data_IF_710224411889
#
_entry.id   IF_710224411889
#
_cell.length_a   1.000
_cell.length_b   1.000
_cell.length_c   1.000
_cell.angle_alpha   90.00
_cell.angle_beta   90.00
_cell.angle_gamma   90.00
#
_symmetry.space_group_name_H-M   'P 1'
#
loop_
_entity.id
_entity.type
_entity.pdbx_description
1 polymer ?
#
# COMPACT_ATOMS: atom_id res chain seq x y z
N UNK A 1 -10.94 -16.99 -23.49
CA UNK A 1 -10.12 -17.47 -21.84
C UNK A 1 -10.99 -18.32 -21.13
N UNK A 2 -10.23 -19.42 -20.68
CA UNK A 2 -10.84 -20.08 -19.15
C UNK A 2 -11.44 -19.31 -18.28
N UNK A 3 -12.30 -19.50 -17.70
CA UNK A 3 -12.79 -18.98 -15.93
C UNK A 3 -12.52 -19.87 -15.15
N UNK A 4 -11.64 -19.34 -14.31
CA UNK A 4 -11.82 -19.50 -12.94
C UNK A 4 -12.72 -19.11 -11.71
N UNK A 5 -13.95 -20.24 -12.10
CA UNK A 5 -14.86 -19.97 -11.26
C UNK A 5 -14.44 -19.88 -9.11
N UNK A 6 -14.69 -18.45 -8.79
CA UNK A 6 -14.42 -18.55 -7.31
C UNK A 6 -15.12 -17.54 -7.09
N UNK A 7 -15.01 -17.56 -5.29
CA UNK A 7 -16.19 -16.53 -4.70
C UNK A 7 -15.35 -15.49 -3.32
N UNK A 8 -13.51 -15.68 -3.94
CA UNK A 8 -12.95 -14.81 -3.45
C UNK A 8 -12.05 -13.72 -4.29
N UNK A 9 -13.24 -13.39 -6.00
CA UNK A 9 -12.79 -11.82 -6.53
C UNK A 9 -11.45 -12.40 -7.04
N UNK A 10 -10.55 -13.47 -7.38
CA UNK A 10 -9.88 -14.30 -7.95
C UNK A 10 -9.91 -13.77 -9.75
N UNK A 11 -9.20 -13.22 -10.48
CA UNK A 11 -8.97 -13.46 -12.33
C UNK A 11 -7.77 -13.78 -12.40
N UNK A 12 -7.70 -14.54 -13.51
CA UNK A 12 -6.60 -14.84 -14.13
C UNK A 12 -6.19 -14.39 -15.18
N UNK A 13 -5.54 -12.95 -15.37
CA UNK A 13 -5.26 -11.97 -16.56
C UNK A 13 -4.56 -12.57 -17.79
N UNK A 14 -4.61 -12.93 -18.90
CA UNK A 14 -3.81 -12.31 -20.00
C UNK A 14 -2.59 -11.41 -19.92
N UNK A 15 -1.42 -12.03 -19.54
CA UNK A 15 -0.30 -10.89 -19.18
C UNK A 15 0.69 -10.87 -20.28
N UNK A 16 1.01 -9.30 -20.39
CA UNK A 16 1.71 -8.94 -21.86
C UNK A 16 3.12 -8.52 -20.82
N UNK A 17 4.48 -9.40 -21.46
CA UNK A 17 5.52 -9.07 -20.94
C UNK A 17 6.80 -8.24 -22.69
N UNK A 18 7.36 -7.55 -21.97
CA UNK A 18 8.63 -7.15 -22.84
C UNK A 18 9.20 -8.22 -23.36
N UNK A 19 9.32 -7.84 -24.71
CA UNK A 19 10.16 -9.45 -25.51
C UNK A 19 10.99 -9.27 -25.61
N UNK A 20 12.26 -10.13 -25.84
CA UNK A 20 13.68 -10.93 -25.14
C UNK A 20 14.38 -9.98 -25.74
N UNK A 21 14.11 -9.37 -27.15
CA UNK A 21 15.10 -8.45 -27.41
C UNK A 21 15.13 -6.97 -26.62
N UNK A 22 14.52 -6.76 -25.85
CA UNK A 22 14.07 -5.35 -24.88
C UNK A 22 14.74 -5.51 -23.46
N UNK A 23 15.95 -4.23 -23.26
CA UNK A 23 16.66 -4.79 -22.18
C UNK A 23 15.95 -4.09 -21.02
N UNK A 24 15.32 -4.99 -20.47
CA UNK A 24 15.24 -5.43 -18.67
C UNK A 24 15.60 -3.87 -18.00
N UNK A 25 16.48 -3.85 -17.45
CA UNK A 25 17.45 -3.02 -16.98
C UNK A 25 17.17 -1.22 -17.38
N UNK A 26 16.27 -1.50 -18.18
CA UNK A 26 16.23 0.12 -18.59
C UNK A 26 14.80 -0.03 -18.58
N UNK A 27 13.83 -1.67 -19.23
CA UNK A 27 12.59 -1.21 -19.11
C UNK A 27 11.99 -1.20 -17.49
N UNK A 28 12.01 -1.67 -16.98
CA UNK A 28 11.45 -1.80 -15.36
C UNK A 28 11.86 -0.44 -14.86
N UNK A 29 10.66 0.45 -14.44
CA UNK A 29 10.78 1.77 -13.65
C UNK A 29 10.08 1.69 -12.20
N UNK A 30 10.34 2.19 -11.23
CA UNK A 30 9.70 2.24 -10.39
C UNK A 30 8.23 2.89 -9.87
N UNK A 31 7.31 2.61 -9.32
CA UNK A 31 5.87 3.40 -9.00
C UNK A 31 6.15 5.18 -9.24
N UNK A 32 5.11 4.93 -9.95
CA UNK A 32 4.67 6.70 -10.47
C UNK A 32 4.44 7.75 -9.33
N UNK A 33 4.06 7.22 -7.89
CA UNK A 33 3.98 7.93 -7.19
C UNK A 33 4.82 7.99 -5.86
N UNK A 34 6.23 7.63 -6.22
CA UNK A 34 7.53 7.69 -5.88
C UNK A 34 8.55 8.73 -6.38
N UNK A 35 9.19 9.46 -5.27
CA UNK A 35 10.24 10.25 -5.88
C UNK A 35 9.57 11.58 -6.36
N UNK A 36 8.44 11.81 -5.98
CA UNK A 36 7.19 13.03 -6.87
C UNK A 36 8.12 14.86 -5.90
N UNK A 37 8.63 14.78 -5.17
CA UNK A 37 9.45 15.80 -4.38
C UNK A 37 10.70 16.10 -5.13
N UNK A 38 11.39 14.66 -5.80
CA UNK A 38 12.81 14.84 -6.26
C UNK A 38 13.05 14.66 -7.66
N UNK A 39 13.23 15.58 -8.61
CA UNK A 39 13.18 15.95 -9.90
C UNK A 39 14.26 15.14 -10.48
N UNK A 40 15.66 15.07 -9.55
CA UNK A 40 16.80 14.53 -9.72
C UNK A 40 16.50 13.05 -10.02
N UNK A 41 15.69 12.27 -9.30
CA UNK A 41 15.46 10.97 -9.61
C UNK A 41 14.91 10.57 -11.11
N UNK A 42 13.72 11.31 -11.35
CA UNK A 42 13.13 11.05 -12.61
C UNK A 42 14.23 11.58 -13.81
N UNK A 43 14.87 12.26 -13.69
CA UNK A 43 15.59 13.08 -14.77
C UNK A 43 16.68 12.20 -14.90
N UNK A 44 17.34 11.17 -13.66
CA UNK A 44 18.58 10.09 -14.49
C UNK A 44 17.59 9.03 -14.78
N UNK A 45 16.45 8.33 -13.99
CA UNK A 45 15.67 7.77 -14.81
C UNK A 45 15.71 7.78 -16.64
N UNK A 46 15.58 9.20 -17.09
CA UNK A 46 15.27 9.70 -18.48
C UNK A 46 16.78 9.79 -18.75
N UNK A 47 17.41 9.57 -18.53
CA UNK A 47 19.33 9.03 -19.37
C UNK A 47 19.61 8.20 -18.75
N UNK A 48 18.90 6.86 -18.15
CA UNK A 48 19.10 5.66 -18.06
C UNK A 48 18.43 4.79 -19.04
N UNK A 49 17.06 5.14 -19.74
CA UNK A 49 16.41 4.70 -20.66
C UNK A 49 16.47 5.47 -22.12
N UNK A 50 16.76 6.21 -22.10
CA UNK A 50 17.06 6.95 -23.08
C UNK A 50 16.10 6.92 -24.56
N UNK A 51 16.41 6.27 -25.70
CA UNK A 51 15.64 5.68 -26.41
C UNK A 51 15.22 4.18 -26.34
N UNK A 52 15.55 3.65 -25.46
CA UNK A 52 14.92 2.14 -25.48
C UNK A 52 13.47 2.27 -25.02
N UNK A 53 12.81 1.22 -25.38
CA UNK A 53 11.35 0.68 -25.06
C UNK A 53 11.69 0.51 -23.67
N UNK A 54 10.59 1.48 -22.71
CA UNK A 54 10.65 1.75 -21.06
C UNK A 54 8.94 1.66 -20.89
N UNK A 55 8.91 1.35 -19.47
CA UNK A 55 7.88 2.00 -18.32
C UNK A 55 7.39 3.14 -18.22
N UNK A 56 8.78 3.88 -18.63
CA UNK A 56 9.17 5.49 -18.48
C UNK A 56 7.63 5.89 -19.44
N UNK A 57 7.82 5.26 -20.27
CA UNK A 57 7.09 5.73 -21.63
C UNK A 57 5.61 5.48 -21.39
N UNK A 58 5.50 4.38 -20.72
CA UNK A 58 3.73 3.99 -20.68
C UNK A 58 3.05 4.44 -19.33
N UNK A 59 3.63 5.63 -18.85
CA UNK A 59 3.25 5.87 -17.12
C UNK A 59 3.70 7.48 -17.02
N UNK A 60 2.77 8.19 -16.21
CA UNK A 60 2.60 9.43 -15.74
C UNK A 60 3.14 9.35 -14.11
N UNK A 61 4.92 10.20 -14.19
CA UNK A 61 5.04 10.36 -13.13
C UNK A 61 4.23 11.79 -11.99
N UNK A 62 4.05 11.23 -10.99
CA UNK A 62 2.82 11.83 -10.47
C UNK A 62 3.56 13.37 -10.30
N UNK A 63 4.47 14.00 -10.15
CA UNK A 63 5.70 15.20 -10.23
C UNK A 63 4.94 16.00 -11.47
N UNK A 64 4.10 15.18 -12.38
CA UNK A 64 3.39 16.03 -13.62
C UNK A 64 2.29 16.34 -14.11
N UNK A 65 1.88 15.80 -12.52
CA UNK A 65 0.25 15.75 -12.20
C UNK A 65 0.06 17.72 -11.82
N UNK A 66 -1.03 17.91 -12.55
CA UNK A 66 -1.47 19.67 -12.88
C UNK A 66 -0.65 20.32 -13.71
N UNK A 67 0.56 19.73 -14.17
CA UNK A 67 1.28 20.25 -15.17
C UNK A 67 0.48 21.25 -16.31
N UNK A 68 0.76 22.03 -16.96
CA UNK A 68 0.13 22.31 -18.15
C UNK A 68 0.19 21.60 -19.62
N UNK A 69 1.84 21.08 -19.64
CA UNK A 69 1.33 19.76 -20.60
C UNK A 69 1.21 18.60 -20.25
N UNK A 70 0.22 18.03 -18.90
CA UNK A 70 -0.41 16.71 -18.39
C UNK A 70 -1.11 16.15 -19.86
N UNK A 71 -1.90 16.80 -20.20
CA UNK A 71 -2.97 16.17 -21.19
C UNK A 71 -2.26 15.98 -22.67
N UNK A 72 -0.93 16.49 -23.45
CA UNK A 72 0.05 15.95 -24.22
C UNK A 72 0.23 14.75 -23.46
N UNK A 73 1.54 14.73 -22.35
CA UNK A 73 2.41 13.62 -21.79
C UNK A 73 1.14 12.19 -22.11
N UNK A 74 -0.18 12.39 -21.59
CA UNK A 74 -1.07 11.52 -21.73
C UNK A 74 -1.43 10.69 -23.10
N UNK A 75 -1.28 11.71 -23.57
CA UNK A 75 -2.01 11.52 -25.45
C UNK A 75 -0.64 10.64 -25.69
N UNK A 76 0.43 11.27 -25.78
CA UNK A 76 1.74 10.35 -26.05
C UNK A 76 1.62 8.97 -25.55
N UNK A 77 1.55 9.25 -23.82
CA UNK A 77 1.57 7.80 -23.23
C UNK A 77 0.73 6.37 -23.88
N UNK A 78 -0.83 6.85 -23.99
CA UNK A 78 -1.31 6.14 -24.60
C UNK A 78 -1.06 5.58 -26.03
N UNK A 79 -0.82 6.65 -26.93
CA UNK A 79 -0.26 6.43 -28.45
C UNK A 79 1.30 5.21 -28.01
N UNK A 80 1.78 5.17 -27.21
CA UNK A 80 3.25 4.86 -26.64
C UNK A 80 2.50 3.00 -26.67
N UNK A 81 1.84 3.18 -25.72
CA UNK A 81 1.01 1.61 -25.34
C UNK A 81 0.69 0.81 -26.51
N UNK A 82 -0.68 1.75 -27.25
CA UNK A 82 -0.74 0.68 -28.85
C UNK A 82 0.49 0.60 -29.40
N UNK A 83 1.52 1.31 -29.60
CA UNK A 83 2.62 0.92 -30.59
C UNK A 83 3.47 0.41 -29.90
N UNK A 84 3.30 -0.28 -28.49
CA UNK A 84 4.36 -1.23 -28.33
C UNK A 84 3.57 -2.20 -28.39
N UNK A 85 2.42 -2.74 -28.31
CA UNK A 85 1.61 -4.15 -28.43
C UNK A 85 2.07 -3.95 -30.07
N UNK A 86 1.41 -2.98 -30.91
CA UNK A 86 1.38 -3.33 -32.48
C UNK A 86 3.10 -3.45 -32.88
N UNK A 87 4.18 -3.08 -32.48
CA UNK A 87 5.27 -3.35 -32.60
C UNK A 87 6.08 -4.74 -32.56
N UNK A 88 5.12 -5.14 -31.41
CA UNK A 88 5.95 -6.33 -31.02
C UNK A 88 6.68 -6.56 -29.69
N UNK A 89 6.65 -4.92 -29.12
CA UNK A 89 7.54 -5.13 -27.72
C UNK A 89 7.20 -5.75 -26.76
N UNK A 90 6.00 -5.33 -26.54
CA UNK A 90 4.78 -6.37 -25.63
C UNK A 90 4.41 -7.39 -26.03
N UNK A 91 4.66 -8.80 -25.71
CA UNK A 91 3.94 -10.07 -26.17
C UNK A 91 2.99 -10.61 -25.33
N UNK A 92 1.94 -10.85 -25.40
CA UNK A 92 0.94 -11.56 -24.94
C UNK A 92 1.39 -13.62 -24.56
N UNK A 93 1.69 -13.20 -23.41
CA UNK A 93 2.06 -14.61 -22.93
C UNK A 93 0.88 -15.38 -22.79
N UNK A 94 -0.51 -15.07 -22.90
CA UNK A 94 -1.57 -15.97 -22.75
C UNK A 94 -1.94 -15.86 -21.21
N UNK A 95 -2.93 -16.38 -20.61
CA UNK A 95 -3.84 -16.56 -19.67
C UNK A 95 -2.72 -17.20 -18.33
N UNK A 96 -2.63 -16.39 -17.01
CA UNK A 96 -1.74 -16.95 -16.49
C UNK A 96 -1.69 -15.79 -14.94
N UNK A 97 -0.37 -16.59 -14.40
CA UNK A 97 -0.01 -15.43 -12.98
C UNK A 97 1.29 -15.18 -13.49
N UNK A 98 2.15 -14.02 -12.36
CA UNK A 98 3.85 -13.90 -12.28
C UNK A 98 3.92 -14.02 -11.39
N UNK A 99 4.65 -15.93 -10.53
CA UNK A 99 4.99 -15.81 -9.80
C UNK A 99 6.56 -14.72 -9.54
N UNK A 100 6.85 -14.07 -8.61
CA UNK A 100 8.39 -13.14 -8.58
C UNK A 100 8.76 -13.17 -7.06
N UNK A 101 10.07 -12.87 -7.19
CA UNK A 101 11.05 -13.19 -6.17
C UNK A 101 11.44 -11.53 -6.20
N UNK A 102 11.68 -11.10 -5.03
CA UNK A 102 12.52 -9.43 -5.28
C UNK A 102 13.36 -9.55 -3.95
N UNK A 103 14.76 -9.24 -4.18
CA UNK A 103 15.78 -8.80 -3.44
C UNK A 103 16.02 -7.33 -3.44
N UNK A 104 15.96 -6.88 -2.21
CA UNK A 104 16.47 -5.44 -1.99
C UNK A 104 16.70 -5.13 -0.68
N UNK A 105 18.15 -4.05 -0.13
CA UNK A 105 18.30 -3.75 1.02
C UNK A 105 18.72 -5.19 2.03
N UNK A 106 19.10 -6.05 1.40
CA UNK A 106 19.53 -7.19 2.02
C UNK A 106 17.87 -8.43 2.30
N UNK A 107 16.73 -7.44 2.28
CA UNK A 107 15.56 -8.31 2.06
C UNK A 107 15.43 -9.07 0.74
N UNK A 108 14.12 -10.48 1.07
CA UNK A 108 13.79 -10.99 0.00
C UNK A 108 12.19 -10.97 0.05
N UNK A 109 11.53 -10.88 -0.77
CA UNK A 109 10.07 -10.94 -0.55
C UNK A 109 9.24 -11.84 -2.13
N UNK A 110 8.35 -12.50 -1.45
CA UNK A 110 7.65 -12.89 -2.75
C UNK A 110 6.86 -12.49 -3.09
N UNK A 111 6.02 -12.42 -4.43
CA UNK A 111 5.08 -11.68 -5.12
C UNK A 111 4.31 -13.16 -5.60
N UNK A 112 2.96 -12.25 -6.40
CA UNK A 112 2.05 -13.06 -7.22
C UNK A 112 1.03 -12.08 -7.59
N UNK A 113 1.60 -12.07 -9.01
CA UNK A 113 1.09 -11.31 -10.46
C UNK A 113 -0.44 -12.30 -10.74
N UNK A 114 -1.47 -11.42 -10.44
CA UNK A 114 -2.61 -11.41 -10.62
C UNK A 114 -3.66 -10.41 -10.33
N UNK A 115 -5.30 -10.65 -11.11
CA UNK A 115 -6.21 -9.34 -10.77
C UNK A 115 -7.26 -9.73 -9.89
N UNK A 116 -7.77 -8.92 -9.55
CA UNK A 116 -8.88 -8.73 -8.47
C UNK A 116 -9.93 -7.99 -9.29
N UNK A 117 -11.23 -8.66 -9.13
CA UNK A 117 -12.72 -8.54 -9.47
C UNK A 117 -12.79 -7.07 -8.50
N UNK A 118 -12.74 -5.82 -9.40
CA UNK A 118 -13.32 -4.59 -8.95
C UNK A 118 -14.89 -4.31 -8.09
N UNK A 119 -15.48 -5.27 -8.53
CA UNK A 119 -16.68 -5.40 -7.76
C UNK A 119 -16.56 -5.91 -6.44
N UNK A 120 -15.84 -6.46 -6.16
CA UNK A 120 -15.56 -7.43 -4.51
C UNK A 120 -15.02 -6.12 -3.45
N UNK A 121 -14.41 -4.63 -4.42
CA UNK A 121 -13.99 -3.71 -3.60
C UNK A 121 -14.89 -2.45 -3.68
N UNK A 122 -14.70 -1.95 -2.23
CA UNK A 122 -15.78 -0.71 -2.40
C UNK A 122 -14.51 -0.07 -1.57
N UNK A 123 -14.18 1.39 -1.76
CA UNK A 123 -13.18 2.12 -1.42
C UNK A 123 -13.75 3.26 -0.07
N UNK A 124 -15.07 3.29 0.10
CA UNK A 124 -16.15 4.37 1.20
C UNK A 124 -15.85 3.60 2.58
N UNK A 125 -15.82 4.87 3.37
CA UNK A 125 -15.48 4.00 4.70
C UNK A 125 -16.91 3.27 5.45
N UNK A 126 -16.09 2.18 6.17
CA UNK A 126 -17.16 1.21 6.49
C UNK A 126 -17.14 0.15 6.02
N UNK A 127 -17.03 -0.06 4.60
CA UNK A 127 -16.86 -1.20 3.36
C UNK A 127 -16.67 -2.36 4.52
N UNK A 128 -17.75 -3.46 3.95
CA UNK A 128 -17.44 -4.89 4.30
C UNK A 128 -17.12 -5.47 3.21
N UNK A 129 -16.72 -5.45 2.38
CA UNK A 129 -16.16 -5.83 0.76
C UNK A 129 -15.13 -6.87 0.94
N UNK A 130 -14.75 -7.89 0.24
CA UNK A 130 -13.73 -8.88 0.10
C UNK A 130 -12.51 -8.45 0.26
N UNK A 131 -12.19 -7.14 -0.51
CA UNK A 131 -10.72 -6.55 -0.39
C UNK A 131 -10.67 -5.15 0.16
N UNK A 132 -10.16 -4.48 1.03
CA UNK A 132 -10.71 -3.75 2.03
C UNK A 132 -9.72 -2.65 1.89
N UNK A 133 -9.84 -1.36 1.66
CA UNK A 133 -8.44 -0.28 1.68
C UNK A 133 -8.00 -0.13 3.35
N UNK A 134 -6.40 0.17 3.32
CA UNK A 134 -6.21 0.13 4.90
C UNK A 134 -5.63 1.13 5.27
N UNK A 135 -6.11 2.28 4.54
CA UNK A 135 -5.98 3.38 4.95
C UNK A 135 -7.21 4.45 3.98
N UNK A 136 -7.77 5.40 4.49
CA UNK A 136 -9.02 6.06 4.37
C UNK A 136 -8.45 6.32 2.52
N UNK A 137 -9.05 6.51 1.97
CA UNK A 137 -9.34 7.05 0.36
C UNK A 137 -9.43 8.43 0.21
N UNK A 138 -8.33 9.05 -0.09
CA UNK A 138 -8.89 10.84 -0.72
C UNK A 138 -9.63 10.91 -1.44
N UNK A 139 -10.84 11.09 -1.64
CA UNK A 139 -11.63 10.90 -3.04
C UNK A 139 -11.21 12.05 -4.26
N UNK A 140 -10.56 13.20 -3.49
CA UNK A 140 -9.98 14.48 -4.59
C UNK A 140 -8.38 14.10 -5.35
N UNK A 141 -7.87 12.64 -5.11
CA UNK A 141 -6.86 12.27 -5.59
C UNK A 141 -7.21 11.30 -6.58
N UNK A 142 -8.60 11.20 -6.43
CA UNK A 142 -8.76 10.06 -7.61
C UNK A 142 -9.01 11.02 -9.05
N UNK A 143 -9.81 12.35 -9.05
CA UNK A 143 -9.27 12.55 -10.45
C UNK A 143 -8.28 12.94 -11.35
N UNK A 144 -7.50 13.11 -10.79
CA UNK A 144 -6.41 13.31 -11.87
C UNK A 144 -5.81 12.31 -12.18
N UNK A 145 -5.55 11.29 -11.42
CA UNK A 145 -5.03 9.77 -11.98
C UNK A 145 -6.28 9.03 -12.65
N UNK A 146 -7.37 9.66 -12.98
CA UNK A 146 -8.40 8.60 -13.79
C UNK A 146 -7.94 9.44 -15.04
N UNK A 147 -7.96 10.52 -15.53
CA UNK A 147 -7.60 11.14 -16.62
C UNK A 147 -6.36 10.27 -17.26
N UNK A 148 -5.62 9.75 -16.35
CA UNK A 148 -4.81 9.30 -17.01
C UNK A 148 -4.90 7.49 -17.38
N UNK A 149 -5.58 6.98 -16.66
CA UNK A 149 -6.56 6.09 -17.02
C UNK A 149 -7.25 5.50 -17.57
N UNK A 150 -8.66 6.30 -18.13
CA UNK A 150 -9.79 6.06 -18.73
C UNK A 150 -9.50 6.18 -20.16
N UNK A 151 -8.43 6.46 -20.61
CA UNK A 151 -8.46 5.89 -22.04
C UNK A 151 -7.20 5.38 -22.40
N UNK A 152 -6.35 5.04 -21.13
CA UNK A 152 -5.10 4.17 -21.28
C UNK A 152 -5.46 2.60 -21.95
N UNK A 153 -4.69 2.39 -23.31
CA UNK A 153 -5.44 0.49 -23.38
C UNK A 153 -4.87 -0.21 -23.06
N UNK A 154 -3.62 -0.42 -21.92
CA UNK A 154 -3.14 -0.71 -21.15
C UNK A 154 -2.82 -0.56 -19.42
N UNK A 155 -2.80 -1.62 -18.56
CA UNK A 155 -2.75 -1.14 -17.22
C UNK A 155 -1.23 -1.80 -16.65
N UNK A 156 -0.55 -0.97 -15.90
CA UNK A 156 0.79 -1.84 -15.41
C UNK A 156 0.33 -1.77 -13.74
N UNK A 157 0.90 -2.89 -13.13
CA UNK A 157 0.60 -2.88 -11.29
C UNK A 157 1.22 -2.19 -10.93
N UNK A 158 1.52 -1.39 -9.95
CA UNK A 158 2.19 -1.12 -9.03
C UNK A 158 1.47 -1.36 -7.32
N UNK A 159 0.05 -1.40 -7.66
CA UNK A 159 -0.73 -1.94 -6.50
C UNK A 159 -0.25 -3.29 -5.60
N UNK A 160 0.00 -3.21 -4.60
CA UNK A 160 0.61 -4.06 -3.62
C UNK A 160 -0.84 -4.54 -2.40
N UNK A 161 -1.31 -5.85 -2.72
CA UNK A 161 -2.74 -6.34 -1.88
C UNK A 161 -1.79 -7.61 -1.38
N UNK A 162 -2.40 -7.46 0.33
CA UNK A 162 -1.56 -8.65 1.14
C UNK A 162 -2.74 -9.56 1.15
N UNK A 163 -2.83 -10.59 1.97
CA UNK A 163 -3.05 -11.61 2.55
C UNK A 163 -2.86 -12.14 3.64
N UNK A 164 -3.70 -12.64 4.40
CA UNK A 164 -3.27 -13.22 5.99
C UNK A 164 -3.11 -14.45 5.67
N UNK A 165 -2.38 -15.56 5.04
CA UNK A 165 -1.86 -16.37 5.27
C UNK A 165 -0.23 -16.90 6.19
N UNK A 166 -0.58 -16.88 7.47
CA UNK A 166 0.27 -17.52 8.22
C UNK A 166 0.81 -19.02 8.24
N UNK A 167 0.30 -19.71 7.34
CA UNK A 167 0.12 -21.52 7.16
C UNK A 167 1.21 -21.60 5.95
N UNK A 168 1.45 -19.95 4.75
CA UNK A 168 1.63 -19.63 3.91
C UNK A 168 1.47 -21.11 2.89
N UNK A 169 0.72 -21.22 2.66
CA UNK A 169 -0.26 -21.95 1.53
C UNK A 169 -0.32 -21.43 0.43
N UNK A 170 -0.26 -20.15 0.01
CA UNK A 170 -0.72 -19.98 -1.50
C UNK A 170 0.18 -19.35 -2.25
N UNK A 171 1.50 -18.62 -1.78
CA UNK A 171 2.45 -17.93 -2.48
C UNK A 171 3.44 -18.97 -2.38
N UNK A 172 3.93 -19.16 -1.26
CA UNK A 172 5.51 -20.04 -1.04
C UNK A 172 5.19 -21.32 -1.61
N UNK A 173 4.42 -22.13 -1.99
CA UNK A 173 4.35 -23.51 -2.42
C UNK A 173 4.78 -23.65 -3.59
N UNK A 174 4.68 -22.31 -4.05
CA UNK A 174 4.98 -21.92 -6.16
C UNK A 174 6.29 -21.77 -5.82
N UNK A 175 6.91 -21.43 -4.95
CA UNK A 175 8.52 -20.62 -4.77
C UNK A 175 9.53 -21.87 -4.93
N UNK A 176 8.79 -22.54 -3.70
CA UNK A 176 9.30 -24.25 -3.49
C UNK A 176 9.11 -24.92 -5.35
N UNK A 177 8.03 -24.65 -5.72
CA UNK A 177 8.45 -25.79 -7.53
C UNK A 177 8.57 -24.52 -8.79
N UNK A 178 9.29 -23.67 -8.57
CA UNK A 178 9.69 -22.54 -9.70
C UNK A 178 10.92 -22.86 -10.75
N UNK A 179 11.46 -24.18 -9.85
CA UNK A 179 12.21 -24.32 -10.92
C UNK A 179 11.74 -25.37 -12.34
N UNK A 180 10.25 -25.91 -11.61
CA UNK A 180 10.27 -26.51 -12.93
C UNK A 180 8.64 -25.50 -13.84
N UNK A 181 8.88 -24.32 -13.70
CA UNK A 181 8.60 -22.89 -13.99
C UNK A 181 9.17 -22.21 -15.27
N UNK A 182 8.24 -21.81 -15.73
CA UNK A 182 8.93 -20.89 -17.23
C UNK A 182 9.51 -19.34 -16.54
N UNK A 183 10.87 -19.61 -16.45
CA UNK A 183 11.61 -18.31 -16.24
C UNK A 183 11.37 -16.92 -16.90
N UNK A 184 10.77 -16.02 -16.65
CA UNK A 184 10.64 -14.85 -17.74
C UNK A 184 11.02 -13.77 -17.86
N UNK A 185 11.57 -13.42 -16.37
CA UNK A 185 12.86 -12.46 -16.10
C UNK A 185 13.82 -12.65 -15.03
N UNK A 186 14.96 -12.44 -15.05
CA UNK A 186 15.84 -12.49 -14.11
C UNK A 186 17.01 -10.88 -14.38
N UNK A 187 16.67 -10.00 -13.49
CA UNK A 187 17.43 -8.59 -13.65
C UNK A 187 17.79 -7.99 -12.45
N UNK A 188 18.61 -6.77 -12.66
CA UNK A 188 19.04 -5.99 -11.85
C UNK A 188 17.74 -4.71 -12.22
N UNK A 189 17.36 -4.54 -10.99
CA UNK A 189 16.21 -3.00 -11.27
C UNK A 189 17.53 -1.44 -10.95
N UNK A 190 17.06 -0.33 -11.75
CA UNK A 190 18.08 0.85 -11.88
C UNK A 190 17.55 1.29 -10.36
N UNK A 191 18.47 2.30 -10.25
CA UNK A 191 18.45 3.23 -8.91
C UNK A 191 18.29 2.50 -8.06
N UNK A 192 18.96 1.51 -7.32
CA UNK A 192 19.33 0.95 -6.27
C UNK A 192 17.70 0.10 -5.99
N UNK A 193 17.06 -0.33 -6.90
CA UNK A 193 15.74 -1.26 -6.64
C UNK A 193 15.96 -2.19 -6.39
N UNK A 194 17.59 -2.97 -6.63
CA UNK A 194 17.91 -4.57 -6.25
C UNK A 194 17.80 -5.29 -7.28
N UNK A 195 17.04 -6.78 -7.07
CA UNK A 195 17.17 -7.37 -8.14
C UNK A 195 15.95 -8.43 -8.38
N UNK A 196 15.13 -8.54 -9.20
CA UNK A 196 13.98 -8.78 -9.37
C UNK A 196 14.00 -10.65 -10.24
N UNK A 197 13.40 -11.52 -9.99
CA UNK A 197 13.23 -12.81 -10.78
C UNK A 197 11.57 -12.85 -10.86
N UNK A 198 11.36 -13.58 -12.31
CA UNK A 198 9.70 -14.02 -12.32
C UNK A 198 9.98 -15.14 -12.87
N UNK A 199 8.50 -15.83 -13.16
CA UNK A 199 8.07 -16.96 -13.14
C UNK A 199 6.54 -17.49 -13.54
N UNK A 200 6.19 -17.71 -15.26
CA UNK A 200 5.02 -17.62 -15.78
C UNK A 200 4.29 -19.08 -15.45
N UNK A 201 3.25 -18.49 -14.57
CA UNK A 201 2.48 -19.54 -14.39
C UNK A 201 1.22 -19.94 -15.32
N UNK A 202 0.70 -20.55 -16.20
CA UNK A 202 -0.40 -21.18 -16.68
C UNK A 202 -0.49 -22.38 -16.77
N UNK A 203 -0.41 -23.12 -16.01
CA UNK A 203 -0.92 -24.85 -15.72
C UNK A 203 -2.26 -24.58 -14.94
N UNK A 204 -2.81 -24.85 -15.70
CA UNK A 204 -4.64 -24.61 -15.02
C UNK A 204 -4.59 -25.66 -13.36
N UNK A 205 -3.79 -26.66 -13.47
CA UNK A 205 -3.68 -27.87 -12.18
C UNK A 205 -3.22 -26.38 -10.91
N UNK A 206 -2.18 -25.81 -11.27
CA UNK A 206 -1.02 -25.38 -10.35
C UNK A 206 -2.31 -23.80 -10.12
N UNK A 207 -3.17 -23.25 -10.81
CA UNK A 207 -4.10 -21.95 -11.09
C UNK A 207 -5.11 -22.57 -10.13
N UNK A 208 -5.58 -23.66 -10.28
CA UNK A 208 -6.91 -23.88 -9.70
C UNK A 208 -6.55 -24.21 -7.89
N UNK A 209 -5.24 -24.24 -8.01
CA UNK A 209 -4.87 -24.58 -6.52
C UNK A 209 -4.86 -23.52 -5.64
N UNK A 210 -4.17 -22.34 -6.61
CA UNK A 210 -3.93 -21.13 -5.76
C UNK A 210 -5.01 -20.58 -5.74
N UNK A 211 -6.49 -21.13 -6.60
CA UNK A 211 -7.25 -20.14 -6.32
C UNK A 211 -8.41 -20.50 -5.37
N UNK A 212 -7.80 -22.04 -5.15
CA UNK A 212 -8.60 -22.68 -3.99
C UNK A 212 -7.98 -22.16 -2.83
N UNK A 213 -6.69 -22.07 -2.20
CA UNK A 213 -6.12 -21.63 -1.40
C UNK A 213 -6.14 -20.33 -0.87
N UNK A 214 -6.71 -18.85 -2.08
CA UNK A 214 -7.14 -18.30 -1.67
C UNK A 214 -8.44 -18.13 -1.19
N UNK A 215 -9.06 -18.64 -1.83
CA UNK A 215 -10.58 -19.09 -1.36
C UNK A 215 -10.85 -19.70 0.30
N UNK A 216 -9.75 -20.50 0.16
CA UNK A 216 -9.86 -21.55 1.83
C UNK A 216 -9.55 -20.18 3.01
N UNK A 217 -9.02 -19.05 2.79
CA UNK A 217 -8.58 -17.89 3.35
C UNK A 217 -10.01 -16.95 3.83
N UNK A 218 -10.63 -16.73 2.60
CA UNK A 218 -12.00 -16.29 3.20
C UNK A 218 -12.85 -17.12 3.56
N UNK A 219 -12.75 -18.24 4.16
CA UNK A 219 -13.88 -19.25 4.75
C UNK A 219 -14.66 -18.40 5.79
N UNK A 220 -16.03 -18.33 5.45
CA UNK A 220 -16.51 -17.28 6.92
C UNK A 220 -16.29 -18.05 8.17
N UNK A 221 -16.75 -19.79 8.47
CA UNK A 221 -16.16 -20.12 9.42
C UNK A 221 -15.41 -19.71 10.56
N UNK A 222 -14.08 -20.20 9.82
CA UNK A 222 -12.88 -19.46 10.52
C UNK A 222 -12.72 -18.27 10.66
N UNK A 223 -12.92 -17.43 9.33
CA UNK A 223 -13.31 -15.67 9.96
C UNK A 223 -13.69 -15.44 11.40
N UNK A 224 -15.27 -15.89 11.43
CA UNK A 224 -16.03 -15.94 12.43
C UNK A 224 -15.33 -16.43 14.00
N UNK A 225 -15.04 -17.50 13.84
CA UNK A 225 -14.28 -18.21 14.78
C UNK A 225 -13.09 -16.79 15.48
N UNK A 226 -12.15 -16.31 14.23
CA UNK A 226 -11.00 -15.38 14.91
C UNK A 226 -11.54 -13.79 15.23
N UNK A 227 -12.73 -13.58 14.31
CA UNK A 227 -12.72 -12.25 14.26
C UNK A 227 -14.31 -11.80 15.00
N UNK A 228 -15.55 -12.91 14.89
CA UNK A 228 -16.55 -12.57 15.91
C UNK A 228 -17.81 -12.78 14.42
N UNK A 229 -18.97 -13.54 14.81
CA UNK A 229 -19.91 -13.47 14.09
C UNK A 229 -20.74 -12.30 13.31
N UNK A 230 -20.47 -11.20 14.18
CA UNK A 230 -21.24 -9.83 13.65
C UNK A 230 -19.67 -8.75 12.09
N UNK A 231 -19.01 -10.39 11.69
CA UNK A 231 -17.55 -8.96 11.26
C UNK A 231 -17.97 -10.14 9.87
N UNK A 232 -17.90 -8.93 8.82
CA UNK A 232 -18.14 -9.50 7.26
C UNK A 232 -16.60 -9.91 7.01
N UNK A 233 -16.73 -11.36 6.34
CA UNK A 233 -15.43 -11.74 5.47
C UNK A 233 -14.47 -11.13 4.76
N UNK A 234 -13.52 -10.69 5.21
CA UNK A 234 -12.35 -10.06 4.77
C UNK A 234 -11.25 -11.11 4.09
N UNK A 235 -10.71 -11.25 2.56
CA UNK A 235 -9.42 -11.63 2.17
C UNK A 235 -8.29 -10.91 1.71
N UNK A 236 -8.12 -9.64 1.74
CA UNK A 236 -7.76 -9.16 0.77
C UNK A 236 -7.36 -7.63 1.54
N UNK A 237 -6.16 -6.88 2.32
CA UNK A 237 -6.01 -6.04 2.14
C UNK A 237 -5.14 -4.96 1.16
N UNK A 238 -5.21 -3.61 1.22
CA UNK A 238 -4.52 -2.73 0.58
C UNK A 238 -3.24 -2.63 1.27
N UNK A 239 -2.05 -3.16 0.49
CA UNK A 239 -0.77 -3.03 1.24
C UNK A 239 -0.32 -1.60 0.73
N UNK A 240 0.03 -1.62 -0.54
CA UNK A 240 0.48 0.00 -1.50
C UNK A 240 -0.47 0.60 -2.57
N UNK A 241 -0.87 1.29 -2.96
CA UNK A 241 -1.54 2.21 -4.46
C UNK A 241 -3.04 2.14 -3.60
N UNK A 242 -3.24 2.31 -2.47
CA UNK A 242 -4.45 2.61 -2.45
C UNK A 242 -5.64 3.45 -3.12
N UNK A 243 -4.83 4.93 -3.31
CA UNK A 243 -5.43 5.57 -4.59
C UNK A 243 -5.93 5.14 -6.29
N UNK A 244 -4.84 3.94 -6.71
CA UNK A 244 -4.51 3.94 -7.45
C UNK A 244 -5.72 2.84 -7.86
N UNK A 245 -6.06 1.65 -6.76
CA UNK A 245 -6.98 0.63 -6.88
C UNK A 245 -8.53 1.21 -7.03
N UNK A 246 -8.65 2.60 -6.00
CA UNK A 246 -9.64 3.10 -5.84
C UNK A 246 -10.27 4.15 -7.33
N UNK A 247 -8.70 4.29 -8.22
CA UNK A 247 -8.83 4.85 -9.40
C UNK A 247 -9.27 4.04 -10.27
N UNK A 248 -8.64 2.73 -10.42
CA UNK A 248 -9.37 1.59 -11.09
C UNK A 248 -10.95 1.43 -11.01
N UNK A 249 -11.28 1.43 -9.84
CA UNK A 249 -12.70 1.18 -9.46
C UNK A 249 -13.77 2.40 -9.79
N UNK A 250 -13.27 3.60 -9.77
CA UNK A 250 -14.05 4.64 -10.31
C UNK A 250 -14.02 5.11 -11.73
N UNK A 251 -12.75 4.43 -12.28
CA UNK A 251 -13.17 3.69 -14.00
C UNK A 251 -13.91 2.48 -14.15
N UNK A 252 -14.18 2.08 -13.56
CA UNK A 252 -14.41 0.47 -14.06
C UNK A 252 -16.42 1.09 -13.78
N UNK A 253 -16.75 2.07 -12.61
CA UNK A 253 -18.27 2.22 -12.63
C UNK A 253 -18.53 3.10 -13.35
N UNK A 254 -17.12 3.89 -13.85
CA UNK A 254 -17.84 4.64 -15.75
C UNK A 254 -18.36 3.78 -16.79
N UNK A 255 -16.97 3.22 -17.09
CA UNK A 255 -17.18 2.43 -17.96
C UNK A 255 -18.53 0.94 -18.29
N UNK A 256 -19.03 0.25 -16.81
CA UNK A 256 -20.03 -0.23 -16.51
C UNK A 256 -21.28 0.44 -17.12
N UNK A 257 -21.06 1.79 -16.66
CA UNK A 257 -22.62 2.40 -16.74
C UNK A 257 -22.87 2.69 -18.34
N UNK A 258 -21.98 2.06 -19.27
CA UNK A 258 -22.01 2.17 -20.68
C UNK A 258 -22.60 0.78 -20.87
N UNK A 259 -22.30 -0.15 -20.40
CA UNK A 259 -22.50 -1.55 -20.80
C UNK A 259 -23.54 -2.54 -20.48
N UNK A 260 -24.25 -3.66 -21.24
CA UNK A 260 -24.83 -4.62 -20.75
C UNK A 260 -24.36 -5.52 -19.70
N UNK A 261 -25.31 -5.84 -18.82
CA UNK A 261 -24.68 -6.62 -17.38
C UNK A 261 -24.10 -8.05 -18.23
N UNK A 262 -24.08 -8.45 -19.46
CA UNK A 262 -23.65 -9.61 -19.98
C UNK A 262 -22.04 -8.87 -20.49
N UNK A 263 -21.60 -7.60 -21.61
CA UNK A 263 -21.10 -7.24 -21.69
C UNK A 263 -20.06 -7.03 -20.21
N UNK A 264 -20.14 -6.45 -19.26
CA UNK A 264 -20.06 -5.87 -17.59
C UNK A 264 -19.15 -7.28 -17.18
N UNK A 265 -19.74 -8.13 -17.39
CA UNK A 265 -19.43 -9.31 -16.78
C UNK A 265 -18.02 -10.01 -17.52
N UNK A 266 -17.51 -9.56 -18.31
CA UNK A 266 -16.36 -9.68 -18.97
C UNK A 266 -15.67 -9.05 -19.58
N UNK A 267 -16.06 -7.99 -18.78
CA UNK A 267 -15.04 -6.96 -19.53
C UNK A 267 -13.61 -6.45 -18.94
N UNK A 268 -12.23 -6.33 -19.46
CA UNK A 268 -11.03 -6.49 -19.13
C UNK A 268 -10.60 -5.47 -17.86
N UNK A 269 -11.71 -4.13 -18.10
CA UNK A 269 -11.48 -2.73 -16.93
C UNK A 269 -12.19 -3.44 -15.61
N UNK A 270 -12.86 -4.16 -15.55
CA UNK A 270 -13.09 -4.94 -14.29
C UNK A 270 -12.63 -5.06 -13.58
N UNK A 271 -11.15 -6.56 -13.92
CA UNK A 271 -10.37 -6.87 -13.31
C UNK A 271 -8.97 -5.78 -13.38
N UNK A 272 -8.89 -5.74 -12.28
CA UNK A 272 -7.24 -4.64 -11.87
C UNK A 272 -6.29 -5.54 -11.68
N UNK A 273 -5.11 -5.35 -12.03
CA UNK A 273 -3.52 -6.05 -12.46
C UNK A 273 -3.04 -5.64 -10.75
N UNK A 274 -2.52 -6.74 -9.95
CA UNK A 274 -2.18 -6.62 -8.80
C UNK A 274 -0.83 -7.12 -8.39
N UNK A 275 0.16 -6.99 -7.85
CA UNK A 275 1.07 -7.93 -6.64
C UNK A 275 0.11 -8.40 -5.70
N UNK A 276 0.08 -9.83 -5.52
CA UNK A 276 -0.82 -10.13 -4.38
C UNK A 276 1.05 -10.33 -3.87
N UNK A 277 1.03 -10.27 -2.19
CA UNK A 277 2.08 -10.53 -1.28
C UNK A 277 1.57 -11.33 0.21
N UNK A 278 2.64 -12.30 0.80
CA UNK A 278 1.39 -12.53 2.15
C UNK A 278 2.07 -11.82 3.32
N UNK A 279 1.27 -11.09 3.71
CA UNK A 279 1.80 -10.42 5.39
C UNK A 279 2.76 -10.69 6.27
N UNK A 280 2.73 -12.44 6.11
CA UNK A 280 3.61 -12.45 7.00
C UNK A 280 5.20 -13.27 6.49
N UNK A 281 5.74 -13.37 5.39
CA UNK A 281 6.75 -13.09 4.17
C UNK A 281 7.68 -12.10 5.09
N UNK A 282 8.34 -12.67 5.45
CA UNK A 282 10.02 -12.21 6.38
C UNK A 282 10.44 -11.16 5.75
N UNK A 283 10.52 -10.76 4.14
CA UNK A 283 11.06 -9.83 3.57
C UNK A 283 10.14 -8.37 3.62
N UNK A 284 8.67 -8.59 4.33
CA UNK A 284 8.05 -7.71 4.39
C UNK A 284 8.08 -6.62 5.74
N UNK A 285 8.42 -5.61 5.92
CA UNK A 285 8.80 -4.68 6.93
C UNK A 285 7.99 -3.94 7.02
N UNK A 286 6.80 -3.44 7.90
CA UNK A 286 6.28 -2.25 8.28
C UNK A 286 7.05 -1.21 9.01
N UNK A 287 7.35 -0.20 8.81
CA UNK A 287 7.92 1.05 8.77
C UNK A 287 6.92 2.06 9.85
N UNK A 288 7.27 2.28 11.00
CA UNK A 288 6.90 3.23 11.84
C UNK A 288 6.52 4.50 11.28
N UNK A 289 5.50 5.18 11.07
CA UNK A 289 5.75 6.54 10.54
C UNK A 289 5.51 7.39 12.06
N UNK A 290 6.47 8.40 12.29
CA UNK A 290 5.93 9.17 13.37
C UNK A 290 5.03 10.66 13.05
N UNK A 291 4.98 11.41 14.06
CA UNK A 291 4.74 12.39 14.13
C UNK A 291 5.46 13.50 14.51
N UNK A 292 5.37 14.90 14.01
CA UNK A 292 5.94 15.93 14.56
C UNK A 292 5.15 17.30 14.30
N UNK A 293 5.04 17.76 14.73
CA UNK A 293 4.10 19.01 15.33
C UNK A 293 4.91 20.63 14.99
N UNK A 294 4.20 21.43 14.38
CA UNK A 294 4.84 22.52 14.40
C UNK A 294 4.25 23.65 14.56
N UNK A 295 4.82 24.98 15.09
CA UNK A 295 4.58 25.95 15.97
C UNK A 295 3.15 25.87 16.82
N UNK A 296 3.52 24.76 17.59
CA UNK A 296 2.50 24.10 18.81
C UNK A 296 2.23 25.51 19.78
N UNK A 297 2.77 26.52 19.85
CA UNK A 297 2.55 27.40 20.65
C UNK A 297 3.11 27.30 21.79
N UNK A 298 2.51 26.73 22.96
CA UNK A 298 2.60 26.50 23.85
C UNK A 298 2.44 25.14 24.59
N UNK A 299 3.59 24.09 24.34
CA UNK A 299 3.59 22.83 24.41
C UNK A 299 2.67 21.96 25.50
N UNK A 300 2.55 23.19 26.71
CA UNK A 300 2.34 22.47 27.69
C UNK A 300 0.21 22.68 28.14
N UNK A 301 0.01 23.32 27.46
CA UNK A 301 -2.02 23.45 27.10
C UNK A 301 -2.49 23.00 26.14
N UNK A 302 -1.32 22.83 25.01
CA UNK A 302 -1.34 21.69 23.44
C UNK A 302 -1.82 20.17 24.21
N UNK A 303 -0.97 19.69 24.88
CA UNK A 303 -0.91 18.45 25.68
C UNK A 303 -1.67 18.01 26.92
N UNK A 304 -2.25 19.18 27.24
CA UNK A 304 -3.33 19.47 28.37
C UNK A 304 -4.77 19.05 27.73
N UNK A 305 -4.97 20.10 26.42
CA UNK A 305 -6.25 19.56 25.55
C UNK A 305 -6.15 18.56 24.98
N UNK A 306 -5.18 17.99 24.60
CA UNK A 306 -4.66 16.83 23.95
C UNK A 306 -4.95 15.21 24.60
N UNK A 307 -4.67 15.31 26.39
CA UNK A 307 -5.20 14.47 26.97
C UNK A 307 -6.75 14.55 27.32
N UNK A 308 -6.85 15.59 27.32
CA UNK A 308 -8.59 15.73 27.48
C UNK A 308 -9.37 15.01 26.24
N UNK A 309 -9.13 15.82 24.63
CA UNK A 309 -9.58 14.95 23.99
C UNK A 309 -9.43 13.39 23.81
N UNK A 310 -8.48 12.64 24.44
CA UNK A 310 -7.84 11.35 24.52
C UNK A 310 -9.30 10.95 25.21
N UNK A 311 -9.15 11.00 26.22
CA UNK A 311 -10.00 10.60 28.08
C UNK A 311 -11.57 10.61 26.99
N UNK A 312 -11.88 12.25 26.40
CA UNK A 312 -13.20 12.15 26.27
C UNK A 312 -13.43 10.81 24.66
N UNK A 313 -12.72 10.74 24.08
CA UNK A 313 -12.40 9.81 22.64
C UNK A 313 -13.01 8.38 23.36
N UNK A 314 -11.75 8.17 24.43
CA UNK A 314 -11.96 6.35 24.64
C UNK A 314 -12.96 6.17 25.27
N UNK A 315 -13.75 7.49 25.95
CA UNK A 315 -14.91 7.04 26.94
C UNK A 315 -14.86 7.50 28.74
N UNK A 316 -16.21 7.16 29.36
CA UNK A 316 -15.90 7.32 30.87
C UNK A 316 -14.77 6.18 31.58
N UNK A 317 -13.52 6.31 31.93
CA UNK A 317 -12.85 5.81 32.96
C UNK A 317 -11.43 5.67 31.98
N UNK A 318 -11.15 5.98 30.98
CA UNK A 318 -9.97 5.98 29.93
C UNK A 318 -9.44 7.23 30.64
N UNK A 319 -8.40 7.21 31.18
CA UNK A 319 -7.42 7.74 31.48
C UNK A 319 -6.45 7.78 30.90
N UNK A 320 -5.86 9.60 30.26
CA UNK A 320 -4.58 9.85 29.46
C UNK A 320 -3.89 10.54 30.90
N UNK A 321 -2.55 9.34 31.06
CA UNK A 321 -1.45 10.15 31.81
C UNK A 321 -0.29 10.40 30.99
N UNK A 322 0.14 12.02 31.28
CA UNK A 322 1.37 12.25 31.19
C UNK A 322 2.55 12.16 32.11
N UNK A 323 3.52 11.75 32.10
CA UNK A 323 4.75 11.46 32.59
C UNK A 323 6.15 11.79 31.97
N UNK A 324 6.73 13.27 32.50
CA UNK A 324 7.79 13.63 31.94
C UNK A 324 9.18 13.17 32.35
N UNK A 325 10.33 12.74 31.60
CA UNK A 325 11.14 12.06 31.94
C UNK A 325 13.01 13.28 31.36
N UNK A 326 13.78 12.91 32.15
CA UNK A 326 14.81 13.56 32.30
C UNK A 326 15.93 13.50 30.97
N UNK A 327 15.65 12.43 30.18
CA UNK A 327 16.54 12.14 28.80
C UNK A 327 15.76 11.35 27.71
N UNK A 328 16.22 11.37 26.69
CA UNK A 328 15.55 9.93 25.71
C UNK A 328 16.24 8.84 25.98
N UNK A 329 17.57 8.55 27.26
CA UNK A 329 17.47 7.04 27.50
C UNK A 329 16.52 6.67 28.72
N UNK A 330 16.33 7.54 29.21
CA UNK A 330 15.42 7.36 30.55
C UNK A 330 13.89 7.03 30.11
N UNK A 331 13.76 7.69 28.86
CA UNK A 331 12.06 7.40 28.30
C UNK A 331 12.55 6.13 27.42
N UNK A 332 13.01 6.02 27.07
CA UNK A 332 13.27 4.67 26.38
C UNK A 332 13.48 3.44 27.27
N UNK A 333 14.13 3.08 28.26
CA UNK A 333 14.56 2.33 28.97
C UNK A 333 12.72 2.00 29.73
N UNK A 334 12.31 3.46 30.59
CA UNK A 334 10.90 3.26 30.60
C UNK A 334 9.30 2.42 29.80
N UNK A 335 10.03 2.80 28.89
CA UNK A 335 9.04 2.61 27.65
C UNK A 335 9.14 1.14 27.19
N UNK A 336 9.98 0.42 26.98
CA UNK A 336 10.67 -0.80 27.16
C UNK A 336 9.86 -1.46 27.93
N UNK A 337 10.49 -1.52 29.49
CA UNK A 337 9.72 -2.04 30.91
C UNK A 337 8.51 -2.11 30.54
N UNK A 338 7.59 -0.72 30.33
CA UNK A 338 6.08 -0.37 30.30
C UNK A 338 5.45 -2.05 29.33
N UNK A 339 6.45 -1.65 28.10
CA UNK A 339 5.98 -3.01 26.92
C UNK A 339 5.32 -3.86 27.42
N UNK A 340 6.09 -4.45 28.44
CA UNK A 340 6.10 -6.17 28.79
C UNK A 340 4.99 -6.67 29.49
N UNK A 341 3.78 -5.44 30.29
CA UNK A 341 2.98 -5.50 30.90
C UNK A 341 1.74 -4.65 30.66
N UNK A 342 2.05 -3.39 29.79
CA UNK A 342 1.23 -2.53 29.72
C UNK A 342 -0.28 -2.92 28.58
N UNK A 343 -1.51 -3.13 29.37
CA UNK A 343 -2.50 -3.70 28.10
C UNK A 343 -2.97 -2.28 27.24
N UNK A 344 -2.70 -0.89 27.63
CA UNK A 344 -3.38 0.74 27.36
C UNK A 344 -2.06 0.76 26.17
N UNK A 345 -2.15 2.11 25.70
CA UNK A 345 -1.22 2.81 24.50
C UNK A 345 -0.31 3.10 25.05
N UNK A 346 0.68 3.21 24.68
CA UNK A 346 1.77 4.30 25.01
C UNK A 346 2.46 5.12 23.87
N UNK A 347 2.27 6.19 23.87
CA UNK A 347 2.82 7.42 22.88
C UNK A 347 3.85 8.34 23.60
N UNK A 348 4.81 7.97 23.30
CA UNK A 348 6.69 8.78 23.54
C UNK A 348 6.26 9.96 23.16
N UNK A 349 7.10 11.29 23.79
CA UNK A 349 6.65 12.73 23.50
C UNK A 349 7.75 12.66 23.68
N UNK A 350 8.51 14.00 22.36
CA UNK A 350 9.40 14.99 22.85
C UNK A 350 9.29 16.18 22.53
N UNK A 351 9.73 17.74 23.13
CA UNK A 351 9.44 18.50 22.71
C UNK A 351 10.67 19.48 23.61
N UNK A 352 10.66 20.61 23.51
CA UNK A 352 11.88 21.43 24.03
C UNK A 352 12.37 21.43 25.62
N UNK A 353 10.87 21.12 26.33
CA UNK A 353 11.32 21.10 27.78
C UNK A 353 11.55 19.61 27.87
N UNK A 354 11.54 18.98 27.26
CA UNK A 354 12.21 17.49 27.23
C UNK A 354 11.42 16.23 26.90
N UNK A 355 11.41 15.47 27.71
CA UNK A 355 11.17 13.91 27.14
C UNK A 355 9.95 13.55 27.84
N UNK A 356 9.07 12.62 27.55
CA UNK A 356 8.41 12.19 27.89
C UNK A 356 6.83 11.04 27.43
N UNK A 357 5.54 10.56 28.01
CA UNK A 357 5.13 9.65 27.36
C UNK A 357 3.48 10.37 27.97
N UNK A 358 2.66 9.85 27.49
CA UNK A 358 0.90 9.61 27.09
C UNK A 358 0.53 7.77 27.49
N UNK A 359 0.54 7.59 28.49
CA UNK A 359 -0.28 6.04 28.44
C UNK A 359 -1.91 6.46 28.92
N UNK A 360 -2.12 5.53 27.89
CA UNK A 360 -4.13 5.41 28.18
C UNK A 360 -4.19 4.33 27.82
N UNK A 361 -4.82 4.25 29.11
CA UNK A 361 -5.67 3.28 30.18
C UNK A 361 -6.26 1.75 29.43
N UNK A 362 -7.24 2.72 28.91
CA UNK A 362 -7.94 1.95 28.14
C UNK A 362 -8.69 1.91 26.33
N UNK A 363 -7.81 2.13 25.65
CA UNK A 363 -7.88 2.53 24.30
C UNK A 363 -8.65 1.92 23.19
N UNK A 364 -9.51 2.64 23.19
CA UNK A 364 -11.04 1.79 22.32
C UNK A 364 -10.20 1.67 20.57
N UNK A 365 -9.72 2.27 20.28
CA UNK A 365 -8.35 1.17 19.03
C UNK A 365 -7.64 0.13 19.19
N UNK A 366 -7.87 -0.30 17.97
CA UNK A 366 -6.74 -1.08 18.37
C UNK A 366 -5.04 -0.81 18.14
N UNK A 367 -4.61 0.54 17.68
CA UNK A 367 -3.36 0.38 17.51
C UNK A 367 -3.43 2.03 18.40
N UNK A 368 -1.88 2.24 18.63
CA UNK A 368 -1.69 3.56 19.40
C UNK A 368 -1.76 4.68 18.40
N UNK A 369 -1.29 4.66 17.15
CA UNK A 369 -1.49 5.56 15.60
C UNK A 369 -3.45 5.81 15.94
N UNK A 370 -4.36 4.69 15.67
CA UNK A 370 -5.56 5.60 16.27
C UNK A 370 -5.89 6.15 17.43
N UNK A 371 -5.58 6.32 18.47
CA UNK A 371 -5.65 6.83 19.42
C UNK A 371 -5.06 8.54 19.32
N UNK A 372 -4.01 8.27 18.80
CA UNK A 372 -3.00 9.74 18.83
C UNK A 372 -3.46 10.40 17.52
N UNK A 373 -4.33 9.86 16.44
CA UNK A 373 -4.11 10.92 15.41
C UNK A 373 -5.69 11.12 15.40
N UNK A 374 -6.90 10.40 16.08
CA UNK A 374 -8.00 10.96 15.77
C UNK A 374 -8.21 11.75 16.91
N UNK A 375 -7.52 12.21 17.99
CA UNK A 375 -7.32 13.12 19.27
C UNK A 375 -6.53 14.30 18.62
N UNK A 376 -5.37 14.08 17.48
CA UNK A 376 -4.67 15.39 16.80
C UNK A 376 -5.53 15.75 16.08
N UNK A 377 -6.25 14.91 15.14
CA UNK A 377 -7.31 15.80 13.87
C UNK A 377 -8.40 16.60 15.20
N UNK A 378 -8.63 16.65 16.19
CA UNK A 378 -9.65 17.34 16.98
C UNK A 378 -8.87 18.75 17.74
N UNK A 379 -7.37 18.39 18.03
CA UNK A 379 -6.94 19.88 18.42
C UNK A 379 -6.16 20.46 17.52
N UNK A 380 -5.71 19.87 16.26
CA UNK A 380 -5.01 20.83 15.20
C UNK A 380 -6.01 21.66 14.67
N UNK A 381 -7.56 21.61 14.73
CA UNK A 381 -8.84 22.00 14.17
C UNK A 381 -9.01 23.38 14.91
N UNK A 382 -8.60 23.28 16.52
CA UNK A 382 -8.59 23.78 17.31
C UNK A 382 -7.50 24.73 17.85
N UNK A 383 -6.41 24.42 16.87
CA UNK A 383 -4.82 25.40 16.73
C UNK A 383 -4.39 25.78 15.59
N UNK A 384 -4.96 27.24 15.57
CA UNK A 384 -4.61 28.04 14.45
C UNK A 384 -2.88 27.83 14.39
N UNK A 385 -2.50 27.71 13.10
CA UNK A 385 -0.75 27.92 12.30
C UNK A 385 -0.54 26.21 12.76
N UNK A 386 -0.78 25.87 13.59
CA UNK A 386 -0.03 24.44 14.25
C UNK A 386 0.03 23.62 12.98
N UNK A 387 0.74 23.31 12.35
CA UNK A 387 0.76 22.07 11.57
C UNK A 387 1.03 20.65 11.64
N UNK A 388 1.11 19.43 11.15
CA UNK A 388 1.70 18.36 11.15
C UNK A 388 2.30 17.35 10.19
N UNK A 389 3.98 16.69 9.99
CA UNK A 389 4.49 15.96 9.42
C UNK A 389 4.46 14.76 9.88
N UNK A 390 4.69 14.06 8.80
CA UNK A 390 4.87 12.02 9.18
C UNK A 390 6.35 12.01 8.42
N UNK A 391 7.05 11.99 9.82
CA UNK A 391 8.17 10.90 9.85
C UNK A 391 8.94 10.08 9.80
N UNK A 392 9.53 9.56 9.14
CA UNK A 392 10.47 8.29 9.07
C UNK A 392 11.73 8.37 9.88
N UNK A 393 12.29 8.08 10.96
CA UNK A 393 13.35 8.09 11.74
C UNK A 393 13.09 8.23 12.91
N UNK A 394 13.58 7.44 14.21
CA UNK A 394 13.86 8.40 15.45
C UNK A 394 14.64 9.44 15.89
N UNK A 395 15.59 9.20 15.27
CA UNK A 395 16.59 10.86 14.97
C UNK A 395 15.96 11.68 14.95
N UNK A 396 15.03 11.59 13.34
CA UNK A 396 14.66 12.96 13.13
C UNK A 396 13.10 13.23 13.95
N UNK A 397 12.74 12.18 14.34
CA UNK A 397 11.52 12.90 15.32
C UNK A 397 12.38 13.69 16.56
N UNK A 398 13.67 13.05 17.01
CA UNK A 398 14.24 13.50 18.31
C UNK A 398 14.74 15.36 17.88
N UNK A 399 15.31 15.30 16.44
CA UNK A 399 15.72 16.63 16.36
C UNK A 399 14.34 17.82 16.18
N UNK A 400 13.97 17.06 15.31
CA UNK A 400 12.56 18.21 15.10
C UNK A 400 11.67 18.48 16.22
N UNK A 401 11.32 17.97 16.90
CA UNK A 401 10.39 17.62 17.97
C UNK A 401 11.07 18.50 19.00
N UNK A 402 12.34 18.39 19.43
CA UNK A 402 12.70 19.37 20.08
C UNK A 402 13.30 20.60 19.80
N UNK A 403 13.27 21.24 18.78
CA UNK A 403 12.51 22.18 18.36
C UNK A 403 11.77 23.32 18.99
N UNK A 404 12.05 24.84 18.94
CA UNK A 404 11.25 25.68 20.07
C UNK A 404 10.11 25.65 18.92
N UNK A 405 8.99 25.09 19.82
CA UNK A 405 7.79 25.44 19.45
C UNK A 405 7.12 24.06 18.29
N UNK A 406 8.19 23.34 18.44
CA UNK A 406 7.61 22.14 17.91
C UNK A 406 7.28 20.65 18.72
N UNK A 407 6.60 19.51 18.32
CA UNK A 407 6.46 18.50 19.18
C UNK A 407 6.37 17.48 18.26
N UNK A 408 7.42 16.46 19.03
CA UNK A 408 7.59 14.72 18.53
C UNK A 408 6.61 13.82 18.93
N UNK A 409 6.10 12.78 18.34
CA UNK A 409 5.35 11.73 18.69
C UNK A 409 6.31 10.46 18.60
N UNK A 410 6.90 9.53 18.80
CA UNK A 410 7.10 8.14 18.54
C UNK A 410 5.84 7.29 18.33
N UNK A 411 5.68 6.73 17.23
CA UNK A 411 5.00 5.88 16.92
C UNK A 411 5.65 4.09 17.09
N UNK A 412 5.22 2.93 17.54
CA UNK A 412 5.66 1.49 17.58
C UNK A 412 5.32 1.57 15.92
N UNK A 413 6.48 0.35 15.93
CA UNK A 413 6.23 -0.39 14.30
C UNK A 413 4.94 -1.36 14.71
N UNK A 414 3.67 -1.26 13.67
CA UNK A 414 2.59 -1.95 13.68
C UNK A 414 2.80 -3.59 13.32
N UNK A 415 2.50 -4.21 14.36
CA UNK A 415 3.15 -6.54 13.83
C UNK A 415 2.15 -6.64 12.90
N UNK A 416 2.30 -7.44 12.09
CA UNK A 416 2.43 -7.51 10.81
C UNK A 416 0.63 -8.42 10.79
N UNK A 417 0.56 -9.02 11.56
CA UNK A 417 -0.72 -9.92 12.63
C UNK A 417 -1.69 -8.45 13.08
N UNK A 418 -1.15 -7.67 13.33
CA UNK A 418 -2.66 -6.68 13.88
C UNK A 418 -3.14 -6.09 11.97
N UNK A 419 -2.63 -6.03 11.48
CA UNK A 419 -2.95 -5.51 9.85
C UNK A 419 -4.67 -5.70 9.60
N UNK A 420 -4.44 -6.82 9.37
CA UNK A 420 -6.54 -7.73 9.11
C UNK A 420 -6.78 -7.01 10.18
N UNK A 421 -6.52 -7.90 11.61
CA UNK A 421 -7.40 -7.46 12.75
C UNK A 421 -7.63 -6.08 12.99
N UNK A 422 -7.11 -4.63 13.04
CA UNK A 422 -7.32 -3.79 12.91
C UNK A 422 -7.97 -3.18 11.72
N UNK A 423 -8.02 -3.75 10.36
CA UNK A 423 -9.27 -2.93 9.16
C UNK A 423 -10.21 -3.86 9.72
N UNK A 424 -10.55 -4.88 10.15
CA UNK A 424 -11.84 -6.07 10.48
C UNK A 424 -12.68 -4.79 11.50
N UNK A 425 -12.13 -4.94 12.78
CA UNK A 425 -12.68 -4.12 13.79
C UNK A 425 -12.39 -2.36 14.12
N UNK A 426 -11.48 -1.57 13.53
CA UNK A 426 -11.61 -0.21 13.79
C UNK A 426 -12.10 -0.16 12.21
N UNK A 427 -11.67 -0.82 11.26
CA UNK A 427 -12.19 -0.30 9.70
C UNK A 427 -10.57 0.24 9.08
N UNK A 428 -10.40 1.04 7.96
CA UNK A 428 -9.68 1.80 7.50
C UNK A 428 -8.20 2.41 8.82
N UNK A 429 -7.30 2.33 8.58
CA UNK A 429 -6.06 2.79 9.42
C UNK A 429 -5.98 4.58 9.20
N UNK A 430 -6.16 5.03 10.44
CA UNK A 430 -5.73 6.70 9.96
C UNK A 430 -4.07 6.78 8.84
N UNK A 431 -4.36 7.49 8.29
CA UNK A 431 -2.98 7.93 6.94
C UNK A 431 -1.66 7.72 7.99
N UNK A 432 -0.78 7.13 7.06
CA UNK A 432 0.54 7.42 7.66
C UNK A 432 0.54 6.11 8.87
N UNK A 433 -0.09 5.00 8.61
CA UNK A 433 0.34 4.68 9.72
C UNK A 433 1.55 3.95 9.45
N UNK A 434 2.01 3.32 8.82
CA UNK A 434 3.17 2.28 8.21
C UNK A 434 3.36 2.41 6.69
N UNK A 435 4.65 2.06 6.57
CA UNK A 435 5.25 2.65 5.18
C UNK A 435 5.52 0.53 4.69
N UNK A 436 5.69 0.26 3.93
CA UNK A 436 5.88 -0.97 3.23
C UNK A 436 6.82 -1.12 2.76
N UNK A 437 8.26 -0.89 3.59
CA UNK A 437 9.83 -0.20 2.73
C UNK A 437 10.22 1.24 2.49
N UNK A 438 10.84 1.82 1.88
CA UNK A 438 11.59 3.16 1.21
C UNK A 438 10.98 2.97 0.08
N UNK A 439 11.26 4.02 -0.93
CA UNK A 439 10.84 4.24 -1.94
C UNK A 439 11.40 3.88 -3.27
N UNK A 440 12.49 3.33 -3.30
CA UNK A 440 13.54 2.13 -3.91
C UNK A 440 12.73 0.42 -3.78
N UNK A 441 11.70 0.20 -2.49
CA UNK A 441 11.59 -0.88 -2.56
C UNK A 441 10.64 -1.13 -2.66
N UNK A 442 9.41 -0.08 -3.60
CA UNK A 442 7.99 -0.18 -3.84
C UNK A 442 7.88 -0.84 -5.23
N UNK A 443 7.04 -1.19 -5.76
CA UNK A 443 7.03 -1.98 -6.86
C UNK A 443 7.29 -1.26 -8.16
N UNK A 444 8.20 -1.68 -9.33
CA UNK A 444 8.56 -1.42 -10.39
C UNK A 444 7.75 -1.92 -11.37
N UNK A 445 7.39 -1.26 -12.34
CA UNK A 445 6.57 -1.51 -13.65
C UNK A 445 6.99 -2.53 -14.36
N UNK A 446 6.65 -3.79 -14.69
CA UNK A 446 7.14 -4.77 -15.89
C UNK A 446 5.81 -5.00 -16.18
N UNK A 447 4.79 -6.07 -15.38
CA UNK A 447 4.08 -6.98 -16.29
C UNK A 447 2.91 -5.49 -17.00
N UNK A 448 1.89 -6.05 -18.39
CA UNK A 448 1.02 -5.37 -18.67
C UNK A 448 -0.21 -5.93 -18.83
N UNK A 449 -1.53 -5.57 -18.42
CA UNK A 449 -2.51 -6.08 -19.16
C UNK A 449 -3.52 -5.21 -20.07
N UNK A 450 -4.23 -5.69 -20.81
CA UNK A 450 -5.54 -5.05 -21.37
C UNK A 450 -6.59 -4.47 -20.50
N UNK A 451 -7.02 -3.28 -20.96
CA UNK A 451 -7.75 -2.73 -19.91
C UNK A 451 -9.33 -2.21 -21.02
N UNK A 452 -9.14 -2.49 -22.25
CA UNK A 452 -10.05 -2.17 -23.22
C UNK A 452 -10.23 -3.46 -24.11
N UNK A 453 -11.47 -3.78 -24.60
CA UNK A 453 -12.23 -4.41 -25.79
C UNK A 453 -11.46 -4.32 -27.20
#
# INVERSE_FOLDING_TARGET
MKKYENNAGVHVPEILLPNKEVDLTKWAVVACDQYTSQPEYWNTTERIVGEAPSTLRLMLPEMYLDKPDEADRIKAINATMDKYVQEGILENKGQGLVLLRRSVAGNTRLGLVMALDLECYDYNKGATTLIRATEGTIVERIPPRLRIRENAPLEMPHIIVLIDDPQKTVIEPLMANAADLEQVYDFALMQNGGHIEGWFINSEKTIDSVVKAIEALGNPDKFHETYGQDKAPMIFAMGDGNHSFATAKANWEKVKATLTPEEAANHPARFALIELENVHDDGIIFEPIHRVLFNVGKPMKFLSRLLTVISEQNGCGCKANLQGLTSKAALDKKIAKMRETAKGHILPICTKLGYGYIYVDEPKAQLEVGTLQAALDVVLKETEGTTIDYIHGDDVVDKLGREKGNMGFWLPPMDKSDLFKTVVFDGALPRKTFSMGEANEKRYYLECKGIKN
#
